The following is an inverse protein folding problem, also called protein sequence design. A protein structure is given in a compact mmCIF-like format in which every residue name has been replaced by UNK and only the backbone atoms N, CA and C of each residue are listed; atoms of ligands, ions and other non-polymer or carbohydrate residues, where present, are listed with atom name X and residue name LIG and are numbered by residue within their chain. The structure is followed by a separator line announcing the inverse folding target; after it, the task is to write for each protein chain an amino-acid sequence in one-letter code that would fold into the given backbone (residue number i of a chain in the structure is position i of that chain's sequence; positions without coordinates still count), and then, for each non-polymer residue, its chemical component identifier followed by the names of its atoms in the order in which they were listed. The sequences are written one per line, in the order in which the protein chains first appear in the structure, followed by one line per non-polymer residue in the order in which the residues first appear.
data_IF_322033874037
#
_entry.id   IF_322033874037
#
_cell.length_a   1.000
_cell.length_b   1.000
_cell.length_c   1.000
_cell.angle_alpha   90.00
_cell.angle_beta   90.00
_cell.angle_gamma   90.00
#
_symmetry.space_group_name_H-M   'P 1'
#
loop_
_entity.id
_entity.type
_entity.pdbx_description
1 polymer ?
#
# COMPACT_ATOMS: atom_id res chain seq x y z
N UNK A 1 7.28 7.72 13.46
CA UNK A 1 6.20 7.82 13.10
C UNK A 1 4.83 6.75 12.25
N UNK A 2 3.91 5.96 13.04
CA UNK A 2 3.85 4.72 12.64
C UNK A 2 2.32 4.77 11.79
N UNK A 3 2.34 4.09 10.63
CA UNK A 3 0.62 4.05 9.87
C UNK A 3 -0.08 4.29 10.57
N UNK A 4 -0.67 3.50 12.21
CA UNK A 4 -1.21 3.28 12.87
C UNK A 4 -1.49 4.67 13.57
N UNK A 5 -1.12 5.69 13.61
CA UNK A 5 -1.14 7.01 14.49
C UNK A 5 -1.99 8.06 14.36
N UNK A 6 -3.25 8.21 15.06
CA UNK A 6 -4.10 9.17 14.98
C UNK A 6 -4.23 10.07 15.93
N UNK A 7 -4.21 11.51 15.15
CA UNK A 7 -5.10 12.99 15.98
C UNK A 7 -6.11 13.12 15.18
N UNK A 8 -6.66 13.50 16.52
CA UNK A 8 -8.47 14.00 15.84
C UNK A 8 -9.11 13.17 15.08
N UNK A 9 -8.72 11.87 15.50
CA UNK A 9 -9.31 10.86 13.92
C UNK A 9 -8.91 11.18 12.44
N UNK A 10 -7.58 12.14 12.38
CA UNK A 10 -6.90 11.81 11.42
C UNK A 10 -5.44 11.12 11.55
N UNK A 11 -5.22 10.54 10.26
CA UNK A 11 -4.04 9.81 10.08
C UNK A 11 -2.48 10.77 10.34
N UNK A 12 -1.51 10.63 11.40
CA UNK A 12 -1.09 11.03 11.56
C UNK A 12 0.43 11.92 10.00
N UNK A 13 0.18 10.60 9.70
CA UNK A 13 0.84 10.02 8.32
C UNK A 13 0.22 9.75 7.60
N UNK A 14 0.44 9.80 6.04
CA UNK A 14 -0.23 9.12 4.96
C UNK A 14 0.67 8.77 4.37
N UNK A 15 1.25 7.07 4.76
CA UNK A 15 2.06 6.12 4.75
C UNK A 15 2.39 5.73 3.17
N UNK A 16 1.28 5.72 2.19
CA UNK A 16 1.28 5.76 0.76
C UNK A 16 2.07 6.98 -0.05
N UNK A 17 1.82 8.02 0.62
CA UNK A 17 2.04 9.25 -0.07
C UNK A 17 3.82 9.32 0.16
N UNK A 18 4.08 8.30 1.43
CA UNK A 18 5.68 8.94 1.88
C UNK A 18 6.18 7.96 1.23
N UNK A 19 6.08 6.39 0.66
CA UNK A 19 6.60 5.97 -0.20
C UNK A 19 6.35 5.90 -1.46
N UNK A 20 5.64 6.66 -2.32
CA UNK A 20 5.83 6.91 -3.63
C UNK A 20 6.66 8.38 -3.85
N UNK A 21 6.99 9.27 -2.74
CA UNK A 21 7.76 10.29 -3.23
C UNK A 21 8.98 9.69 -2.16
N UNK A 22 9.31 8.94 -1.65
CA UNK A 22 10.28 8.23 -1.38
C UNK A 22 11.24 7.45 -2.42
N UNK A 23 10.37 7.03 -3.84
CA UNK A 23 10.81 6.32 -4.76
C UNK A 23 10.19 5.12 -4.31
N UNK A 24 10.17 4.10 -3.41
CA UNK A 24 9.96 2.89 -2.65
C UNK A 24 8.43 2.48 -3.66
N UNK A 25 7.23 3.03 -4.04
CA UNK A 25 6.16 1.92 -4.58
C UNK A 25 5.11 3.43 -4.85
N UNK A 26 5.11 3.12 -6.54
CA UNK A 26 3.72 3.70 -7.18
C UNK A 26 3.03 3.87 -6.49
N UNK A 27 1.80 4.70 -6.38
CA UNK A 27 0.38 5.23 -5.34
C UNK A 27 -0.66 5.40 -6.52
N UNK A 28 -1.11 4.32 -6.81
CA UNK A 28 -2.23 4.43 -8.05
C UNK A 28 -3.06 5.06 -6.98
N UNK A 29 -4.15 6.19 -7.71
CA UNK A 29 -5.54 6.45 -7.10
C UNK A 29 -5.88 6.69 -7.95
N UNK A 30 -7.60 7.01 -7.44
CA UNK A 30 -8.18 7.26 -8.55
C UNK A 30 -8.33 8.17 -9.67
N UNK A 31 -7.68 8.92 -9.11
CA UNK A 31 -7.33 10.17 -10.35
C UNK A 31 -6.01 10.10 -11.19
N UNK A 32 -5.44 8.52 -10.87
CA UNK A 32 -4.92 8.17 -11.85
C UNK A 32 -5.53 7.41 -12.99
N UNK A 33 -6.54 7.48 -12.99
CA UNK A 33 -7.72 7.37 -13.93
C UNK A 33 -8.21 7.97 -14.32
N UNK A 34 -7.95 7.97 -15.99
CA UNK A 34 -9.25 9.02 -16.60
C UNK A 34 -10.31 8.43 -17.05
N UNK A 35 -11.36 9.27 -17.44
CA UNK A 35 -12.73 8.85 -17.45
C UNK A 35 -13.29 7.80 -16.47
N UNK A 36 -13.18 8.37 -15.02
CA UNK A 36 -13.37 6.98 -14.19
C UNK A 36 -14.61 6.39 -14.34
N UNK A 37 -14.28 4.67 -14.17
CA UNK A 37 -15.73 4.19 -14.11
C UNK A 37 -16.34 3.86 -13.04
N UNK A 38 -16.04 4.72 -11.79
CA UNK A 38 -17.08 4.31 -10.99
C UNK A 38 -17.88 5.68 -10.65
N UNK A 39 -18.78 5.60 -10.17
CA UNK A 39 -20.11 6.49 -9.50
C UNK A 39 -18.98 7.42 -8.93
N UNK A 40 -19.88 8.77 -9.14
CA UNK A 40 -19.19 9.90 -8.35
C UNK A 40 -18.97 10.10 -6.77
N UNK A 41 -19.73 9.31 -6.07
CA UNK A 41 -19.97 9.42 -4.72
C UNK A 41 -19.48 8.50 -4.00
N UNK A 42 -19.04 7.04 -5.36
CA UNK A 42 -17.94 5.75 -4.61
C UNK A 42 -16.56 6.31 -4.15
N UNK A 43 -16.80 6.16 -2.90
CA UNK A 43 -15.36 6.22 -2.81
C UNK A 43 -14.31 5.30 -2.98
N UNK A 44 -13.33 5.68 -3.27
CA UNK A 44 -12.25 4.37 -3.98
C UNK A 44 -10.52 4.78 -3.07
N UNK A 45 -10.13 3.93 -2.83
CA UNK A 45 -9.28 3.93 -1.78
C UNK A 45 -8.14 4.26 -2.59
N UNK A 46 -6.85 4.45 -2.50
CA UNK A 46 -5.61 4.22 -3.39
C UNK A 46 -4.82 2.85 -2.73
N UNK A 47 -4.22 2.55 -3.45
CA UNK A 47 -2.95 1.36 -3.24
C UNK A 47 -1.72 1.73 -3.85
N UNK A 48 -0.61 1.48 -2.99
CA UNK A 48 0.70 1.27 -3.36
C UNK A 48 0.97 -0.44 -3.83
N UNK A 49 1.90 0.12 -4.98
CA UNK A 49 2.46 -1.60 -5.25
C UNK A 49 3.86 -1.50 -5.45
N UNK A 50 4.47 -2.25 -4.99
CA UNK A 50 6.10 -2.56 -5.21
C UNK A 50 6.36 -2.72 -6.39
N UNK A 51 7.36 -2.78 -7.14
CA UNK A 51 7.74 -2.92 -8.02
C UNK A 51 8.08 -4.99 -8.42
N UNK A 52 9.12 -4.66 -6.77
CA UNK A 52 9.70 -6.03 -7.25
C UNK A 52 8.68 -7.29 -5.95
N UNK A 53 7.76 -6.37 -5.34
CA UNK A 53 6.64 -7.35 -4.27
C UNK A 53 5.71 -7.44 -4.37
N UNK A 54 5.08 -6.32 -5.89
CA UNK A 54 3.61 -6.27 -5.71
C UNK A 54 2.92 -5.74 -4.14
N UNK A 55 2.34 -5.96 -4.02
CA UNK A 55 1.17 -5.80 -2.89
C UNK A 55 1.38 -5.91 -1.53
N UNK A 56 2.09 -7.57 -1.78
CA UNK A 56 3.24 -8.36 -0.78
C UNK A 56 4.38 -7.43 0.45
N UNK A 57 3.73 -6.42 0.41
CA UNK A 57 4.55 -5.37 1.48
C UNK A 57 3.23 -4.93 2.36
N UNK A 58 3.80 -4.26 3.66
CA UNK A 58 3.10 -3.05 4.01
C UNK A 58 4.05 -1.89 4.52
N UNK A 59 3.40 -1.00 4.85
CA UNK A 59 4.27 0.06 4.93
C UNK A 59 4.23 0.90 6.07
N UNK A 60 4.96 1.01 7.00
CA UNK A 60 4.68 0.91 8.53
C UNK A 60 5.31 2.42 9.55
N UNK A 61 5.85 3.14 8.63
CA UNK A 61 5.77 4.30 8.91
C UNK A 61 7.21 5.25 8.28
N UNK A 62 7.43 6.33 8.73
CA UNK A 62 8.26 7.29 8.89
C UNK A 62 9.58 7.75 9.62
N UNK A 63 10.62 7.53 9.83
CA UNK A 63 11.49 7.85 10.04
C UNK A 63 11.77 9.99 10.06
N UNK A 64 12.01 10.53 11.15
CA UNK A 64 11.75 12.11 11.07
C UNK A 64 13.04 12.61 11.60
N UNK A 65 14.20 12.99 11.28
CA UNK A 65 15.83 13.57 11.98
C UNK A 65 15.19 15.12 11.45
N UNK A 66 14.89 16.38 12.32
CA UNK A 66 14.74 17.33 12.23
C UNK A 66 15.77 18.32 12.25
N UNK A 67 17.07 17.71 12.51
CA UNK A 67 18.78 17.87 12.69
C UNK A 67 19.09 17.84 11.05
N UNK A 68 18.58 16.87 10.20
CA UNK A 68 19.40 16.42 9.32
C UNK A 68 18.96 17.19 7.98
N UNK A 69 19.64 18.02 7.60
CA UNK A 69 19.00 18.85 6.18
C UNK A 69 19.76 18.13 4.99
N UNK A 70 18.80 18.01 4.05
CA UNK A 70 19.40 17.39 2.45
C UNK A 70 18.99 17.85 1.38
N UNK A 71 19.06 19.03 1.13
CA UNK A 71 18.60 20.27 0.25
C UNK A 71 18.96 19.64 -1.52
N UNK A 72 19.60 18.67 -1.40
CA UNK A 72 20.72 18.59 -2.62
C UNK A 72 20.56 16.67 -2.83
N UNK A 73 19.80 16.49 -1.87
CA UNK A 73 19.27 14.97 -2.24
C UNK A 73 18.52 14.82 -3.20
N UNK A 74 19.03 13.60 -4.30
CA UNK A 74 18.57 13.22 -5.36
C UNK A 74 17.34 12.39 -5.31
N UNK A 75 15.89 13.01 -5.86
CA UNK A 75 14.70 12.61 -5.86
C UNK A 75 15.06 11.34 -6.85
N UNK A 76 14.56 10.34 -6.21
CA UNK A 76 13.97 8.75 -7.42
C UNK A 76 12.52 9.04 -7.52
N UNK A 77 11.96 8.58 -8.73
CA UNK A 77 10.72 8.37 -8.90
C UNK A 77 10.24 7.09 -8.63
N UNK A 78 9.11 6.88 -7.97
CA UNK A 78 8.76 4.85 -8.08
C UNK A 78 8.72 4.92 -9.24
N UNK A 79 8.77 3.53 -9.62
CA UNK A 79 9.11 2.58 -10.91
C UNK A 79 7.33 2.28 -11.03
N UNK A 80 6.73 2.76 -11.93
CA UNK A 80 5.26 2.57 -12.37
C UNK A 80 4.88 1.36 -13.40
N UNK A 81 4.33 0.48 -12.47
CA UNK A 81 4.37 -1.12 -13.10
C UNK A 81 2.87 -1.35 -13.81
N UNK A 82 1.41 -0.12 -13.79
CA UNK A 82 0.69 -0.52 -14.68
C UNK A 82 0.51 0.56 -14.74
N UNK A 83 1.89 1.21 -16.40
CA UNK A 83 1.01 2.20 -17.10
C UNK A 83 -0.02 2.71 -17.50
N UNK A 84 -0.74 1.43 -17.92
CA UNK A 84 -1.79 1.18 -18.62
C UNK A 84 -3.58 1.87 -17.70
N UNK A 85 -4.84 2.21 -18.46
CA UNK A 85 -5.68 2.71 -17.89
C UNK A 85 -5.88 1.42 -17.04
N UNK A 86 -6.43 0.20 -17.87
CA UNK A 86 -7.02 -1.12 -17.86
C UNK A 86 -6.88 -1.49 -16.46
N UNK A 87 -5.14 -1.90 -16.06
CA UNK A 87 -4.49 -2.88 -15.32
C UNK A 87 -4.73 -1.48 -13.78
N UNK A 88 -4.89 0.09 -14.24
CA UNK A 88 -4.92 0.61 -12.76
C UNK A 88 -6.64 0.64 -12.14
N UNK A 89 -7.63 0.17 -13.04
CA UNK A 89 -8.42 0.26 -13.17
C UNK A 89 -8.78 -1.88 -11.90
N UNK A 90 -8.28 -1.75 -12.66
CA UNK A 90 -8.23 -3.48 -12.44
C UNK A 90 -7.50 -3.89 -10.79
N UNK A 91 -6.55 -2.37 -10.72
CA UNK A 91 -5.84 -3.28 -9.28
C UNK A 91 -6.34 -1.74 -8.12
N UNK A 92 -7.29 -0.80 -8.38
CA UNK A 92 -7.71 -0.35 -7.98
C UNK A 92 -9.31 -1.09 -7.35
N UNK A 93 -9.56 -1.62 -8.43
CA UNK A 93 -11.01 -2.68 -8.24
C UNK A 93 -10.71 -3.52 -7.16
N UNK A 94 -9.75 -4.43 -7.36
CA UNK A 94 -9.09 -5.81 -6.70
C UNK A 94 -8.86 -5.08 -5.09
N UNK A 95 -8.15 -3.87 -5.20
CA UNK A 95 -7.70 -3.28 -3.73
C UNK A 95 -9.04 -2.57 -3.12
N UNK A 96 -10.02 -2.15 -3.15
CA UNK A 96 -11.15 -1.87 -2.72
C UNK A 96 -12.46 -3.19 -2.35
N UNK A 97 -12.43 -4.41 -2.74
CA UNK A 97 -13.04 -5.71 -2.49
C UNK A 97 -12.52 -6.54 -2.04
N UNK A 98 -12.62 -7.28 -1.00
CA UNK A 98 -12.18 -8.51 -0.60
C UNK A 98 -12.35 -9.97 -1.57
N UNK A 99 -11.75 -10.74 -1.86
CA UNK A 99 -10.66 -11.07 -1.02
C UNK A 99 -9.19 -10.37 -1.44
N UNK A 100 -8.89 -9.18 -1.68
CA UNK A 100 -7.94 -8.44 -1.92
C UNK A 100 -6.86 -8.78 -2.87
N UNK A 101 -7.12 -9.77 -4.16
CA UNK A 101 -6.04 -10.03 -4.72
C UNK A 101 -5.12 -9.38 -5.79
N UNK A 102 -5.82 -7.98 -5.32
CA UNK A 102 -4.52 -6.99 -5.81
C UNK A 102 -3.54 -7.37 -5.91
N UNK A 103 -2.63 -7.81 -5.08
CA UNK A 103 -1.22 -8.40 -4.34
C UNK A 103 -0.76 -9.20 -5.54
N UNK A 104 -1.28 -9.85 -6.02
CA UNK A 104 -1.03 -11.13 -7.00
C UNK A 104 -1.41 -10.93 -8.62
N UNK A 105 -1.07 -9.17 -8.46
CA UNK A 105 -1.46 -8.94 -10.39
C UNK A 105 -0.21 -9.00 -11.24
N UNK A 106 1.05 -8.96 -10.40
CA UNK A 106 2.25 -9.22 -11.18
C UNK A 106 3.12 -10.62 -10.48
N UNK A 107 3.69 -11.79 -11.27
CA UNK A 107 4.35 -12.22 -10.24
C UNK A 107 5.92 -11.66 -9.51
N UNK A 108 5.59 -12.36 -8.32
CA UNK A 108 6.70 -11.65 -7.44
C UNK A 108 7.23 -13.21 -7.48
N UNK A 109 9.09 -12.51 -6.41
CA UNK A 109 10.09 -13.76 -6.07
C UNK A 109 9.70 -13.79 -4.54
N UNK A 110 8.98 -13.37 -3.62
CA UNK A 110 8.52 -13.64 -2.65
C UNK A 110 6.97 -12.79 -2.02
N UNK A 111 5.85 -13.91 -1.75
CA UNK A 111 5.14 -13.43 -0.96
C UNK A 111 4.82 -13.84 0.55
N UNK A 112 4.24 -13.50 1.53
CA UNK A 112 4.19 -13.45 2.99
C UNK A 112 3.71 -15.08 2.97
N UNK A 113 4.69 -15.54 3.86
CA UNK A 113 4.13 -17.04 4.20
C UNK A 113 2.47 -17.39 4.71
N UNK A 114 2.33 -18.72 4.17
CA UNK A 114 0.93 -18.92 4.46
C UNK A 114 0.10 -18.95 5.46
N UNK A 115 0.78 -19.00 6.91
CA UNK A 115 0.96 -18.79 7.94
C UNK A 115 0.92 -17.24 8.73
N UNK A 116 1.51 -16.32 7.49
CA UNK A 116 1.38 -14.98 8.16
C UNK A 116 0.08 -14.96 7.36
N UNK A 117 -0.13 -14.88 6.08
CA UNK A 117 -1.62 -14.68 5.20
C UNK A 117 -2.61 -15.10 6.13
N UNK A 118 -3.15 -16.46 6.78
CA UNK A 118 -3.76 -16.83 7.80
C UNK A 118 -4.08 -16.23 9.03
N UNK A 119 -2.66 -15.61 9.91
CA UNK A 119 -2.57 -14.76 10.65
C UNK A 119 -3.49 -13.05 10.23
N UNK A 120 -2.89 -12.71 8.83
CA UNK A 120 -3.57 -10.82 8.82
C UNK A 120 -4.92 -11.55 8.28
N UNK A 121 -5.27 -12.62 8.04
CA UNK A 121 -6.87 -12.73 7.98
C UNK A 121 -7.71 -12.91 9.00
N UNK A 122 -7.68 -13.63 10.20
CA UNK A 122 -7.71 -13.91 11.39
C UNK A 122 -8.49 -12.93 12.27
N UNK A 123 -9.66 -13.10 12.99
CA UNK A 123 -9.95 -11.92 14.02
C UNK A 123 -8.95 -12.35 15.10
N UNK A 124 -9.07 -11.30 16.14
CA UNK A 124 -8.27 -10.67 17.39
C UNK A 124 -7.76 -12.54 17.92
N UNK A 125 -8.73 -13.17 18.51
CA UNK A 125 -8.06 -14.07 19.39
C UNK A 125 -7.75 -15.62 18.56
N UNK A 126 -7.97 -15.89 17.16
CA UNK A 126 -7.43 -16.54 16.19
C UNK A 126 -5.55 -15.95 16.10
N UNK A 127 -5.76 -14.36 16.20
CA UNK A 127 -3.94 -13.79 15.70
C UNK A 127 -3.18 -13.85 17.02
N UNK A 128 -3.90 -14.07 18.31
CA UNK A 128 -3.30 -14.68 19.70
C UNK A 128 -3.32 -15.59 20.35
N UNK A 129 -3.98 -16.39 19.06
CA UNK A 129 -3.38 -18.59 19.34
C UNK A 129 -2.82 -18.71 17.93
N UNK A 130 -2.37 -18.42 17.22
CA UNK A 130 -1.33 -17.80 16.35
C UNK A 130 -0.42 -17.74 16.81
N UNK A 131 -0.09 -16.46 17.14
CA UNK A 131 1.17 -15.70 17.49
C UNK A 131 1.97 -16.49 18.56
N UNK A 132 1.27 -17.44 19.66
CA UNK A 132 1.68 -17.96 20.27
C UNK A 132 2.65 -19.50 20.57
N UNK A 133 2.16 -19.47 19.20
CA UNK A 133 3.01 -21.03 18.81
C UNK A 133 3.49 -21.05 17.95
N UNK A 134 4.69 -19.16 17.49
CA UNK A 134 5.46 -19.19 16.92
C UNK A 134 6.95 -18.48 17.64
#
# INVERSE_FOLDING_TARGET
MHQFEKVNGHAKILVQTAAHLSGAAYYYQRSNVTDQPWPEDKKIFGACYHPVYGGWISLDGVFIFKDVLCPALPKKDPEEVFPNREERIELLNKYNTPPHSFRDLLPVPRRYAEEHVVYLSSDRDQMIAIAKQI
#
